data_IF_954721222036
#
_entry.id   IF_954721222036
#
_cell.length_a   1.000
_cell.length_b   1.000
_cell.length_c   1.000
_cell.angle_alpha   90.00
_cell.angle_beta   90.00
_cell.angle_gamma   90.00
#
_symmetry.space_group_name_H-M   'P 1'
#
loop_
_entity.id
_entity.type
_entity.pdbx_description
1 polymer ?
#
# COMPACT_ATOMS: atom_id res chain seq x y z
N UNK A 1 4.85 14.28 -12.54
CA UNK A 1 3.28 13.11 -12.93
C UNK A 1 2.44 13.94 -12.38
N UNK A 2 1.37 13.88 -12.61
CA UNK A 2 0.19 13.72 -12.02
C UNK A 2 -0.84 12.61 -12.46
N UNK A 3 -1.81 12.39 -11.17
CA UNK A 3 -2.59 11.06 -11.17
C UNK A 3 -3.99 11.57 -11.56
N UNK A 4 -4.95 11.04 -12.69
CA UNK A 4 -6.27 11.08 -12.80
C UNK A 4 -6.79 10.05 -12.88
N UNK A 5 -8.56 9.93 -12.46
CA UNK A 5 -9.51 9.23 -12.27
C UNK A 5 -9.31 8.27 -13.80
N UNK A 6 -9.54 6.76 -13.64
CA UNK A 6 -10.45 6.00 -14.33
C UNK A 6 -11.90 6.36 -14.89
N UNK A 7 -12.71 7.20 -14.00
CA UNK A 7 -13.97 7.26 -14.61
C UNK A 7 -14.02 9.01 -15.00
N UNK A 8 -13.49 9.94 -14.30
CA UNK A 8 -13.37 11.58 -14.86
C UNK A 8 -11.68 11.78 -14.69
N UNK A 9 -11.52 12.32 -16.05
CA UNK A 9 -9.65 12.65 -16.25
C UNK A 9 -9.39 14.18 -15.02
N UNK A 10 -10.28 14.76 -14.68
CA UNK A 10 -10.31 16.06 -14.37
C UNK A 10 -11.38 16.09 -12.96
N UNK A 11 -10.21 16.80 -11.92
CA UNK A 11 -9.12 16.94 -12.19
C UNK A 11 -7.84 16.36 -11.30
N UNK A 12 -7.04 16.74 -12.50
CA UNK A 12 -5.77 15.32 -11.68
C UNK A 12 -5.29 15.84 -10.35
N UNK A 13 -4.56 15.19 -10.06
CA UNK A 13 -3.69 15.28 -8.46
C UNK A 13 -2.16 14.32 -8.82
N UNK A 14 -1.55 15.12 -7.58
CA UNK A 14 -0.14 14.90 -7.27
C UNK A 14 0.04 13.09 -6.25
N UNK A 15 0.88 12.62 -6.55
CA UNK A 15 0.95 11.69 -6.14
C UNK A 15 0.29 11.21 -4.73
N UNK A 16 1.07 12.22 -4.03
CA UNK A 16 0.84 12.50 -2.41
C UNK A 16 -0.67 12.22 -2.32
N UNK A 17 -1.64 13.37 -2.94
CA UNK A 17 -2.96 13.57 -2.76
C UNK A 17 -3.87 11.96 -3.40
N UNK A 18 -3.00 11.76 -4.04
CA UNK A 18 -3.62 9.84 -4.93
C UNK A 18 -3.50 9.24 -4.07
N UNK A 19 -2.35 9.21 -2.80
CA UNK A 19 -2.38 8.10 -1.93
C UNK A 19 -3.00 8.42 -0.83
N UNK A 20 -3.01 9.58 -0.76
CA UNK A 20 -3.85 9.79 0.59
C UNK A 20 -5.45 9.59 0.58
N UNK A 21 -5.84 10.28 -0.46
CA UNK A 21 -7.74 9.94 -1.31
C UNK A 21 -7.59 8.49 -0.69
N UNK A 22 -6.88 7.50 -1.80
CA UNK A 22 -6.70 6.50 -2.03
C UNK A 22 -7.90 6.05 -3.14
N UNK A 23 -9.08 6.48 -2.97
CA UNK A 23 -9.64 6.16 -4.73
C UNK A 23 -10.18 7.73 -5.00
N UNK A 24 -10.50 7.83 -6.31
CA UNK A 24 -11.02 9.62 -6.79
C UNK A 24 -12.74 9.71 -5.95
N UNK A 25 -13.00 11.20 -6.27
CA UNK A 25 -13.92 11.56 -5.73
C UNK A 25 -15.38 11.07 -6.06
N UNK A 26 -14.93 10.27 -7.43
CA UNK A 26 -16.22 9.47 -8.79
C UNK A 26 -15.99 8.27 -8.27
N UNK A 27 -15.37 7.74 -7.37
CA UNK A 27 -15.19 6.15 -7.16
C UNK A 27 -14.06 5.51 -8.29
N UNK A 28 -13.45 6.49 -8.95
CA UNK A 28 -12.78 5.69 -9.90
C UNK A 28 -11.50 5.51 -9.03
N UNK A 29 -10.64 4.81 -9.83
CA UNK A 29 -9.03 4.47 -9.81
C UNK A 29 -8.20 5.63 -9.90
N UNK A 30 -6.90 5.89 -9.22
CA UNK A 30 -5.70 6.88 -9.56
C UNK A 30 -5.27 5.95 -10.55
N UNK A 31 -4.89 6.48 -11.54
CA UNK A 31 -3.53 5.94 -12.62
C UNK A 31 -2.94 7.10 -13.07
N UNK A 32 -1.50 6.91 -13.55
CA UNK A 32 -0.51 8.46 -13.93
C UNK A 32 -1.18 8.70 -15.64
N UNK A 33 -1.08 9.67 -15.47
CA UNK A 33 -1.28 10.42 -16.88
C UNK A 33 -0.47 9.86 -17.77
N UNK A 34 0.64 9.54 -18.23
CA UNK A 34 1.55 8.52 -18.64
C UNK A 34 2.44 7.70 -17.83
N UNK A 35 2.73 6.47 -18.78
CA UNK A 35 3.36 5.53 -18.24
C UNK A 35 4.80 6.64 -18.54
N UNK A 36 6.30 6.68 -17.49
CA UNK A 36 7.44 6.78 -17.60
C UNK A 36 8.21 5.79 -18.59
N UNK A 37 9.03 6.01 -19.49
CA UNK A 37 10.18 4.90 -20.42
C UNK A 37 11.23 5.32 -19.70
N UNK A 38 12.09 3.81 -19.73
CA UNK A 38 13.05 3.79 -19.24
C UNK A 38 14.41 3.27 -19.78
N UNK A 39 15.56 3.82 -19.08
CA UNK A 39 16.59 3.07 -19.80
C UNK A 39 17.19 1.68 -19.23
N UNK A 40 16.81 0.52 -19.68
CA UNK A 40 17.01 -0.37 -19.08
C UNK A 40 18.30 -0.77 -18.76
N UNK A 41 19.42 -0.06 -19.38
CA UNK A 41 20.81 -0.30 -19.53
C UNK A 41 21.34 0.15 -18.13
N UNK A 42 20.71 1.36 -17.83
CA UNK A 42 21.08 2.39 -16.58
C UNK A 42 20.18 1.53 -15.23
N UNK A 43 18.86 1.23 -15.59
CA UNK A 43 18.52 0.31 -14.56
C UNK A 43 19.57 -0.82 -14.32
N UNK A 44 20.04 -1.83 -14.91
CA UNK A 44 20.15 -2.91 -15.34
C UNK A 44 21.74 -2.99 -14.07
N UNK A 45 22.21 -1.66 -14.13
CA UNK A 45 23.46 -1.49 -13.18
C UNK A 45 23.18 -1.30 -11.81
N UNK A 46 22.09 -1.17 -11.35
CA UNK A 46 21.77 -0.56 -9.70
C UNK A 46 21.79 -2.29 -9.48
N UNK A 47 22.78 -2.63 -8.03
CA UNK A 47 22.61 -3.64 -7.75
C UNK A 47 21.77 -3.53 -6.34
N UNK A 48 21.36 -2.70 -5.65
CA UNK A 48 20.70 -2.99 -4.61
C UNK A 48 19.42 -2.62 -4.75
N UNK A 49 18.54 -3.70 -4.66
CA UNK A 49 16.81 -3.52 -4.70
C UNK A 49 16.25 -2.50 -4.19
N UNK A 50 16.78 -1.70 -3.29
CA UNK A 50 15.96 -0.64 -2.89
C UNK A 50 16.42 0.83 -3.40
N UNK A 51 17.53 1.03 -4.01
CA UNK A 51 18.09 2.04 -4.69
C UNK A 51 17.66 1.85 -6.33
N UNK A 52 17.71 0.46 -6.44
CA UNK A 52 17.06 0.18 -8.09
C UNK A 52 15.45 0.28 -7.82
N UNK A 53 14.48 0.24 -6.75
CA UNK A 53 13.26 0.55 -6.66
C UNK A 53 12.92 1.96 -6.58
N UNK A 54 13.42 2.40 -6.18
CA UNK A 54 13.91 4.29 -6.44
C UNK A 54 13.91 4.98 -7.64
N UNK A 55 14.80 4.12 -8.06
CA UNK A 55 15.45 4.89 -9.77
C UNK A 55 14.16 4.42 -10.30
N UNK A 56 13.53 3.42 -9.95
CA UNK A 56 11.43 2.59 -11.13
C UNK A 56 10.88 3.49 -10.69
N UNK A 57 10.80 4.04 -9.70
CA UNK A 57 9.58 4.69 -8.84
C UNK A 57 9.55 6.16 -8.83
N UNK A 58 10.71 6.46 -9.18
CA UNK A 58 11.25 8.32 -9.15
C UNK A 58 10.59 8.92 -10.19
N UNK A 59 10.08 8.51 -11.78
CA UNK A 59 9.29 9.22 -12.71
C UNK A 59 8.04 9.25 -11.89
N UNK A 60 7.59 8.77 -11.10
CA UNK A 60 5.86 8.38 -10.56
C UNK A 60 5.50 9.69 -9.76
N UNK A 61 7.11 9.67 -9.28
CA UNK A 61 6.64 10.77 -8.19
C UNK A 61 7.16 12.43 -8.27
N UNK A 62 8.08 12.66 -10.05
CA UNK A 62 8.16 13.65 -10.40
C UNK A 62 7.49 14.41 -10.16
N UNK A 63 8.03 15.89 -9.51
CA UNK A 63 6.94 17.02 -8.58
C UNK A 63 6.05 17.08 -7.86
N UNK A 64 6.16 15.82 -7.02
CA UNK A 64 5.32 15.49 -5.80
C UNK A 64 6.57 16.01 -4.20
N UNK A 65 5.77 16.03 -3.19
CA UNK A 65 6.51 16.56 -2.00
C UNK A 65 7.57 15.29 -1.25
N UNK A 66 6.98 13.89 -2.12
CA UNK A 66 7.71 12.82 -1.67
C UNK A 66 8.83 12.34 -2.47
N UNK A 67 9.19 13.10 -3.95
CA UNK A 67 10.35 13.27 -4.64
C UNK A 67 11.30 12.84 -3.59
N UNK A 68 11.94 13.67 -3.42
CA UNK A 68 13.24 14.31 -2.44
C UNK A 68 13.83 13.06 -1.50
N UNK A 69 12.36 12.50 -0.73
CA UNK A 69 12.30 11.26 0.80
C UNK A 69 12.60 10.07 -0.71
N UNK A 70 12.38 9.97 -1.73
CA UNK A 70 11.77 8.49 -1.82
C UNK A 70 13.00 7.75 -2.07
N UNK A 71 14.10 8.07 -2.27
CA UNK A 71 15.08 6.88 -1.84
C UNK A 71 15.18 6.43 -0.31
N UNK A 72 14.94 7.02 0.72
CA UNK A 72 14.91 6.54 1.84
C UNK A 72 13.32 6.23 2.29
N UNK A 73 12.39 6.73 1.75
CA UNK A 73 11.09 5.34 1.75
C UNK A 73 11.46 4.31 1.12
N UNK A 74 12.38 3.73 0.15
CA UNK A 74 12.55 2.54 -0.90
C UNK A 74 13.41 1.95 0.65
N UNK A 75 14.72 2.39 0.76
CA UNK A 75 15.55 2.05 1.48
C UNK A 75 15.23 1.30 2.66
N UNK A 76 14.11 1.76 3.67
CA UNK A 76 13.18 1.32 4.47
C UNK A 76 12.22 0.53 4.85
N UNK A 77 11.32 0.82 3.64
CA UNK A 77 10.36 -0.27 3.02
C UNK A 77 11.14 -1.32 2.46
N UNK A 78 11.80 -1.73 2.09
CA UNK A 78 12.39 -2.94 1.25
C UNK A 78 13.71 -3.71 1.64
N UNK A 79 13.63 -3.27 3.04
CA UNK A 79 14.76 -3.83 4.21
C UNK A 79 15.21 -5.04 4.10
N UNK A 80 14.53 -6.02 3.24
CA UNK A 80 14.75 -7.22 3.04
C UNK A 80 14.88 -7.88 1.94
N UNK A 81 15.56 -9.60 1.47
CA UNK A 81 15.97 -9.98 0.27
C UNK A 81 14.97 -10.01 -0.57
N UNK A 82 15.36 -9.63 -1.57
CA UNK A 82 14.11 -10.48 -2.92
C UNK A 82 14.90 -11.47 -3.85
N UNK A 83 15.49 -12.61 -3.71
CA UNK A 83 16.46 -13.54 -4.74
C UNK A 83 15.97 -14.29 -5.48
N UNK A 84 16.20 -14.05 -6.72
CA UNK A 84 15.52 -14.99 -7.82
C UNK A 84 16.55 -16.27 -7.73
N UNK A 85 15.42 -17.47 -7.08
CA UNK A 85 15.92 -18.65 -7.11
C UNK A 85 16.02 -19.49 -8.44
N UNK A 86 17.08 -20.42 -9.28
CA UNK A 86 17.19 -21.08 -10.08
C UNK A 86 16.17 -22.43 -10.19
N UNK A 87 15.57 -23.08 -10.39
CA UNK A 87 14.97 -24.25 -10.22
C UNK A 87 15.04 -24.96 -11.66
N UNK A 88 14.96 -26.46 -11.54
CA UNK A 88 15.54 -27.11 -12.94
C UNK A 88 14.56 -26.98 -13.88
N UNK A 89 14.92 -27.51 -15.31
CA UNK A 89 14.54 -26.99 -16.50
C UNK A 89 13.81 -25.52 -16.72
N UNK A 90 15.14 -24.81 -16.84
CA UNK A 90 14.66 -23.16 -17.16
C UNK A 90 13.70 -22.24 -16.65
N UNK A 91 13.68 -22.97 -14.85
CA UNK A 91 12.45 -22.06 -13.99
C UNK A 91 13.02 -21.27 -13.19
N UNK A 92 12.74 -20.53 -12.84
CA UNK A 92 13.33 -19.89 -11.43
C UNK A 92 12.10 -19.36 -10.70
N UNK A 93 12.33 -19.12 -9.39
CA UNK A 93 11.35 -18.28 -8.44
C UNK A 93 12.21 -17.07 -8.16
N UNK A 94 10.98 -16.06 -7.58
CA UNK A 94 11.49 -14.75 -7.11
C UNK A 94 10.93 -14.86 -6.06
N UNK A 95 11.54 -15.18 -5.15
CA UNK A 95 11.10 -14.87 -3.70
C UNK A 95 10.40 -13.93 -3.11
N UNK A 96 9.06 -13.10 -3.18
CA UNK A 96 8.38 -12.60 -2.48
C UNK A 96 8.45 -12.24 -0.48
N UNK A 97 8.56 -13.42 -0.47
CA UNK A 97 8.04 -13.41 1.19
C UNK A 97 8.93 -13.64 2.11
N UNK A 98 10.29 -12.72 2.38
CA UNK A 98 10.78 -12.36 2.70
C UNK A 98 10.67 -11.42 4.15
N UNK A 99 9.89 -10.55 3.65
CA UNK A 99 9.21 -9.37 4.25
C UNK A 99 8.69 -9.78 5.92
N UNK A 100 8.19 -8.97 6.73
CA UNK A 100 7.64 -9.43 8.35
C UNK A 100 6.57 -9.93 8.08
N UNK A 101 5.72 -10.48 7.13
CA UNK A 101 4.39 -10.98 7.19
C UNK A 101 4.40 -12.38 6.26
N UNK A 102 6.03 -12.82 5.51
CA UNK A 102 6.00 -13.57 4.72
C UNK A 102 5.10 -13.56 3.63
N UNK A 103 4.70 -12.05 3.08
CA UNK A 103 3.82 -12.16 1.69
C UNK A 103 4.61 -11.40 1.01
N UNK A 104 4.28 -11.11 -0.25
CA UNK A 104 4.69 -10.13 -0.89
C UNK A 104 3.73 -8.36 -1.34
N UNK A 105 2.53 -9.13 -0.75
CA UNK A 105 1.98 -7.52 0.25
C UNK A 105 2.39 -6.81 0.83
N UNK A 106 4.03 -7.37 1.08
CA UNK A 106 4.61 -6.78 2.31
C UNK A 106 5.40 -5.32 1.18
N UNK A 107 5.88 -5.63 0.26
CA UNK A 107 6.21 -4.70 -0.75
C UNK A 107 5.68 -3.25 -0.56
N UNK A 108 4.02 -3.17 -1.60
CA UNK A 108 3.15 -2.39 -1.26
C UNK A 108 2.76 -1.66 -0.26
N UNK A 109 2.28 -2.34 0.99
CA UNK A 109 2.08 -2.03 2.45
C UNK A 109 2.97 -1.06 3.21
N UNK A 110 4.33 -1.92 3.12
CA UNK A 110 5.66 -1.20 3.64
C UNK A 110 5.99 -0.14 2.81
N UNK A 111 5.93 0.12 1.84
CA UNK A 111 6.35 1.56 1.16
C UNK A 111 4.74 2.37 1.17
N UNK A 112 3.47 2.25 1.03
CA UNK A 112 2.59 3.07 1.45
C UNK A 112 2.68 3.43 2.57
N UNK A 113 2.95 3.04 3.76
CA UNK A 113 3.25 3.32 5.40
C UNK A 113 4.11 4.08 5.31
N UNK A 114 5.60 4.33 4.90
CA UNK A 114 6.20 5.09 4.99
C UNK A 114 6.47 6.59 4.18
N UNK A 115 5.40 6.51 3.13
CA UNK A 115 5.07 7.52 2.64
C UNK A 115 3.92 8.27 2.85
N UNK A 116 2.84 7.58 3.38
CA UNK A 116 1.61 8.33 4.64
C UNK A 116 2.47 8.94 5.81
N UNK A 117 3.31 8.52 6.30
CA UNK A 117 4.01 8.76 7.79
C UNK A 117 4.63 10.38 7.34
N UNK A 118 5.39 10.32 5.79
CA UNK A 118 6.10 11.72 5.41
C UNK A 118 4.55 12.80 4.92
N UNK A 119 3.43 11.98 4.06
CA UNK A 119 2.41 13.19 4.39
C UNK A 119 2.02 14.20 5.39
N UNK A 120 1.59 15.21 4.91
CA UNK A 120 1.47 16.50 6.23
C UNK A 120 0.35 15.49 7.28
N UNK A 121 0.12 15.96 8.35
CA UNK A 121 -0.89 15.38 9.19
C UNK A 121 -2.02 16.24 9.04
N UNK A 122 -2.90 15.29 9.28
CA UNK A 122 -4.52 15.81 9.11
C UNK A 122 -4.71 16.87 9.83
N UNK A 123 -5.55 17.78 9.90
CA UNK A 123 -6.17 18.62 11.13
C UNK A 123 -7.51 18.25 12.07
N UNK A 124 -7.81 17.19 11.10
CA UNK A 124 -9.14 16.61 11.52
C UNK A 124 -8.65 14.99 12.63
N UNK A 125 -7.24 15.13 13.12
CA UNK A 125 -6.05 13.91 13.57
C UNK A 125 -5.55 12.85 12.68
N UNK A 126 -5.50 11.69 13.38
CA UNK A 126 -4.73 10.41 12.89
C UNK A 126 -5.44 10.39 12.05
N UNK A 127 -5.12 9.42 10.50
CA UNK A 127 -5.23 9.19 9.86
C UNK A 127 -5.63 7.63 9.93
N UNK A 128 -6.59 7.16 9.65
CA UNK A 128 -7.77 6.10 9.82
C UNK A 128 -7.36 5.14 7.93
N UNK A 129 -6.89 4.50 8.17
CA UNK A 129 -6.26 3.11 6.75
C UNK A 129 -7.62 2.15 7.56
N UNK A 130 -8.42 1.88 6.57
CA UNK A 130 -9.02 1.13 6.22
C UNK A 130 -9.38 0.12 5.38
N UNK A 131 -8.79 -1.15 5.87
CA UNK A 131 -8.63 -2.17 5.29
C UNK A 131 -9.61 -3.57 5.22
N UNK A 132 -10.44 -4.05 3.99
CA UNK A 132 -10.83 -5.63 4.14
C UNK A 132 -10.14 -6.07 3.73
N UNK A 133 -9.62 -7.40 4.09
CA UNK A 133 -8.92 -8.73 3.62
C UNK A 133 -9.37 -10.20 4.04
N UNK A 134 -8.83 -11.24 3.00
CA UNK A 134 -8.99 -12.39 3.42
C UNK A 134 -7.85 -13.13 4.12
N UNK A 135 -6.90 -12.17 4.63
CA UNK A 135 -5.56 -12.78 5.27
C UNK A 135 -4.35 -11.69 5.23
N UNK A 136 -3.48 -12.37 3.96
CA UNK A 136 -2.04 -11.62 4.14
C UNK A 136 -2.55 -9.86 4.08
N UNK A 137 -3.33 -9.37 3.52
CA UNK A 137 -2.81 -7.93 3.24
C UNK A 137 -3.71 -7.46 4.22
N UNK A 138 -4.32 -7.58 5.37
CA UNK A 138 -4.22 -7.20 6.23
C UNK A 138 -3.11 -7.12 7.03
N UNK A 139 -2.23 -8.45 7.28
CA UNK A 139 -1.56 -8.72 8.08
C UNK A 139 -0.12 -7.35 7.73
N UNK A 140 0.11 -7.50 6.42
CA UNK A 140 1.41 -6.46 6.05
C UNK A 140 0.74 -5.19 6.34
N UNK A 141 -0.43 -4.68 6.06
CA UNK A 141 -0.96 -3.54 6.03
C UNK A 141 -0.84 -3.40 7.89
N UNK A 142 -1.18 -3.63 8.64
CA UNK A 142 -1.33 -3.93 10.00
C UNK A 142 0.23 -3.89 10.85
N UNK A 143 1.29 -4.82 9.96
CA UNK A 143 2.31 -4.89 10.25
C UNK A 143 3.55 -3.96 9.66
N UNK A 144 3.16 -3.00 8.64
CA UNK A 144 3.91 -1.97 7.99
C UNK A 144 3.41 -0.76 8.96
N UNK A 145 2.39 -0.49 9.96
CA UNK A 145 2.03 0.48 10.23
C UNK A 145 1.61 0.51 12.11
N UNK A 146 2.13 -0.62 12.49
CA UNK A 146 1.96 -0.63 13.56
C UNK A 146 2.71 0.40 14.38
N UNK A 147 2.24 1.39 15.58
CA UNK A 147 3.63 1.97 16.20
C UNK A 147 3.69 3.49 15.45
N UNK A 148 3.03 3.41 13.93
CA UNK A 148 3.55 4.95 13.43
C UNK A 148 2.79 6.02 13.91
N UNK A 149 3.69 7.22 14.23
CA UNK A 149 2.63 8.46 14.71
C UNK A 149 1.55 9.07 13.54
N UNK A 150 0.81 9.13 14.00
CA UNK A 150 -0.62 9.93 12.89
C UNK A 150 -1.27 9.30 12.12
N UNK A 151 -0.86 7.36 12.55
CA UNK A 151 -1.30 6.50 11.45
C UNK A 151 -2.17 5.84 12.74
N UNK A 152 -3.60 5.52 12.22
CA UNK A 152 -4.96 4.47 12.71
C UNK A 152 -4.98 3.34 11.45
N UNK A 153 -5.11 2.36 11.73
CA UNK A 153 -5.84 1.21 11.61
C UNK A 153 -6.99 0.13 11.84
N UNK A 154 -7.64 0.41 10.36
CA UNK A 154 -8.90 -0.82 10.79
C UNK A 154 -9.14 -1.83 10.09
N UNK A 155 -8.54 -3.45 10.62
CA UNK A 155 -8.56 -4.12 9.56
C UNK A 155 -9.61 -5.32 10.08
N UNK A 156 -10.52 -5.35 8.34
CA UNK A 156 -12.04 -5.57 8.78
C UNK A 156 -11.90 -7.46 8.03
N UNK A 157 -11.77 -8.30 8.67
CA UNK A 157 -11.77 -10.18 8.20
C UNK A 157 -13.20 -10.86 8.25
N UNK A 158 -13.21 -11.99 7.73
CA UNK A 158 -14.17 -12.39 8.35
C UNK A 158 -14.10 -13.47 9.05
N UNK A 159 -15.35 -13.65 9.85
CA UNK A 159 -14.82 -14.49 11.37
C UNK A 159 -15.35 -15.61 10.66
N UNK A 160 -13.73 -16.72 11.00
CA UNK A 160 -13.42 -17.97 10.63
C UNK A 160 -13.34 -18.01 9.21
N UNK A 161 -13.21 -17.22 8.45
CA UNK A 161 -13.10 -17.03 7.29
C UNK A 161 -11.03 -16.70 6.89
N UNK A 162 -10.29 -16.80 7.68
CA UNK A 162 -8.76 -17.26 7.19
C UNK A 162 -8.27 -17.86 7.97
N UNK A 163 -7.14 -18.22 7.26
CA UNK A 163 -6.21 -19.52 7.66
C UNK A 163 -5.93 -18.95 9.45
N UNK A 164 -5.56 -19.80 10.46
CA UNK A 164 -5.17 -19.65 12.15
C UNK A 164 -4.05 -18.36 12.37
N UNK A 165 -2.99 -19.22 11.02
CA UNK A 165 -1.68 -18.27 11.11
C UNK A 165 -1.85 -16.86 10.52
N UNK A 166 -2.71 -16.28 9.45
CA UNK A 166 -3.21 -15.43 9.29
C UNK A 166 -3.89 -14.27 10.27
N UNK A 167 -4.84 -14.97 11.23
CA UNK A 167 -5.43 -14.84 11.68
C UNK A 167 -4.78 -14.23 13.08
N UNK A 168 -3.61 -14.73 13.34
CA UNK A 168 -3.09 -14.54 14.11
C UNK A 168 -1.68 -12.96 14.10
N UNK A 169 -1.81 -13.41 12.69
CA UNK A 169 -0.90 -12.07 11.74
C UNK A 169 -2.11 -10.44 11.96
N UNK A 170 -2.95 -10.97 12.30
CA UNK A 170 -4.00 -9.93 12.14
C UNK A 170 -4.51 -9.48 13.17
N UNK A 171 -4.40 -10.13 14.33
CA UNK A 171 -4.66 -10.05 15.54
C UNK A 171 -3.83 -9.84 16.70
N UNK A 172 -2.50 -10.05 16.64
CA UNK A 172 -1.01 -9.83 17.21
C UNK A 172 -1.26 -8.45 18.09
N UNK A 173 -1.42 -7.70 16.62
CA UNK A 173 -1.20 -5.88 17.24
C UNK A 173 -1.88 -5.63 18.23
N UNK A 174 -1.37 -4.07 18.98
CA UNK A 174 -1.83 -3.43 19.89
C UNK A 174 -1.91 -1.75 19.76
N UNK A 175 -2.28 -0.82 20.01
CA UNK A 175 -2.00 0.31 20.31
C UNK A 175 -3.04 1.16 18.98
N UNK A 176 -2.16 1.48 17.88
CA UNK A 176 -3.21 2.32 16.94
C UNK A 176 -3.46 0.98 15.75
N UNK A 177 -3.56 -0.25 15.88
CA UNK A 177 -4.00 -1.21 15.11
C UNK A 177 -4.83 -1.72 15.48
N UNK A 178 -6.33 -2.11 15.34
CA UNK A 178 -7.70 -2.74 15.10
C UNK A 178 -7.86 -3.55 14.68
N UNK A 179 -8.34 -4.68 15.06
CA UNK A 179 -9.27 -5.64 14.21
C UNK A 179 -10.36 -5.96 14.62
N UNK A 180 -11.10 -6.31 13.24
CA UNK A 180 -12.69 -6.51 13.84
C UNK A 180 -12.66 -7.62 13.01
N UNK A 181 -13.65 -8.84 13.35
CA UNK A 181 -13.71 -9.95 13.25
C UNK A 181 -15.12 -9.85 12.45
N UNK A 182 -15.17 -9.77 10.99
CA UNK A 182 -16.83 -9.39 10.73
C UNK A 182 -17.58 -10.88 10.64
N UNK A 183 -19.05 -11.10 11.36
CA UNK A 183 -19.37 -11.98 10.92
C UNK A 183 -20.53 -11.92 9.53
N UNK A 184 -19.42 -12.62 8.86
CA UNK A 184 -19.84 -12.41 6.77
C UNK A 184 -18.82 -12.92 6.13
N UNK A 185 -19.18 -12.87 4.61
CA UNK A 185 -18.15 -12.84 4.18
C UNK A 185 -16.93 -12.57 3.72
N UNK A 186 -16.09 -12.32 2.95
CA UNK A 186 -15.25 -11.23 2.88
C UNK A 186 -15.64 -10.43 1.86
N UNK A 187 -16.61 -10.72 1.01
CA UNK A 187 -17.33 -9.32 -0.15
C UNK A 187 -18.04 -8.48 1.18
N UNK A 188 -18.81 -8.86 2.41
CA UNK A 188 -19.17 -8.09 3.52
C UNK A 188 -17.96 -7.14 3.81
N UNK A 189 -17.69 -7.72 4.17
CA UNK A 189 -16.14 -7.12 4.69
C UNK A 189 -15.68 -5.91 3.17
N UNK A 190 -15.52 -6.16 2.14
CA UNK A 190 -15.03 -4.74 1.17
C UNK A 190 -16.68 -4.11 0.74
N UNK A 191 -17.68 -4.57 1.25
CA UNK A 191 -18.59 -3.35 0.92
C UNK A 191 -19.32 -2.93 2.08
N UNK A 192 -18.72 -3.02 3.68
CA UNK A 192 -18.17 -1.96 4.76
C UNK A 192 -17.62 -1.49 4.16
N UNK A 193 -16.10 -1.46 3.57
CA UNK A 193 -15.21 -0.42 3.47
C UNK A 193 -16.39 0.31 2.30
N UNK A 194 -16.06 0.14 1.31
CA UNK A 194 -17.01 0.79 0.11
C UNK A 194 -17.89 1.77 0.87
N UNK A 195 -19.15 1.26 1.19
CA UNK A 195 -20.05 2.06 2.22
C UNK A 195 -19.67 3.04 3.18
N UNK A 196 -18.16 2.96 3.61
CA UNK A 196 -17.95 3.95 4.88
C UNK A 196 -17.36 4.73 3.31
N UNK A 197 -16.30 4.48 2.83
CA UNK A 197 -15.58 5.86 1.53
C UNK A 197 -16.97 6.13 0.57
N UNK A 198 -18.27 5.79 0.60
CA UNK A 198 -19.21 6.57 -0.44
C UNK A 198 -19.95 7.53 1.02
N UNK A 199 -20.26 6.92 2.10
CA UNK A 199 -21.24 7.78 2.44
C UNK A 199 -20.26 9.08 3.42
N UNK A 200 -18.31 8.83 3.22
CA UNK A 200 -17.79 10.27 3.65
C UNK A 200 -17.85 10.54 5.24
N UNK A 201 -18.57 9.12 5.94
CA UNK A 201 -18.77 9.30 7.67
C UNK A 201 -17.98 8.13 8.06
N UNK A 202 -16.67 8.52 8.34
CA UNK A 202 -15.85 7.65 9.62
C UNK A 202 -16.11 8.07 10.94
N UNK A 203 -17.00 7.25 11.79
CA UNK A 203 -17.42 7.36 13.26
C UNK A 203 -16.16 7.66 13.64
N UNK A 204 -14.41 7.21 13.42
CA UNK A 204 -13.47 7.43 14.39
C UNK A 204 -13.21 8.69 13.81
N UNK A 205 -13.37 9.68 13.38
CA UNK A 205 -12.78 10.77 13.27
C UNK A 205 -11.74 11.03 12.43
N UNK A 206 -10.63 12.17 12.21
CA UNK A 206 -9.42 11.99 11.25
C UNK A 206 -9.87 12.09 9.82
N UNK A 207 -8.98 11.84 8.90
CA UNK A 207 -9.36 11.65 7.97
C UNK A 207 -9.44 9.96 7.38
N UNK A 208 -9.88 9.72 6.85
CA UNK A 208 -9.72 8.11 5.69
C UNK A 208 -8.83 7.84 4.61
N UNK A 209 -8.32 6.93 4.51
CA UNK A 209 -7.86 6.62 3.44
C UNK A 209 -7.97 4.85 3.42
N UNK A 210 -7.37 4.02 1.93
CA UNK A 210 -7.65 3.07 1.61
C UNK A 210 -6.31 2.05 1.30
N UNK A 211 -6.01 0.78 2.48
CA UNK A 211 -4.59 0.38 1.72
C UNK A 211 -4.93 -1.12 1.27
N UNK A 212 -5.89 -0.73 0.80
CA UNK A 212 -5.94 -1.95 -0.34
C UNK A 212 -5.88 -2.07 -1.62
N UNK A 213 -5.51 -2.98 -2.54
CA UNK A 213 -4.81 -2.81 -4.39
C UNK A 213 -5.53 -1.64 -5.10
N UNK A 214 -6.32 -1.27 -4.49
CA UNK A 214 -7.02 -0.08 -5.16
C UNK A 214 -6.20 1.54 -5.02
N UNK A 215 -5.45 1.77 -4.20
CA UNK A 215 -4.37 2.66 -3.70
C UNK A 215 -3.41 2.59 -4.31
N UNK A 216 -2.80 3.45 -5.61
CA UNK A 216 -1.89 3.73 -6.49
C UNK A 216 -0.61 3.38 -5.66
N UNK A 217 -0.49 3.77 -4.26
CA UNK A 217 0.58 3.39 -3.45
C UNK A 217 1.30 2.30 -2.95
N UNK A 218 0.11 1.07 -2.95
CA UNK A 218 0.30 -0.40 -3.15
C UNK A 218 0.34 -0.81 -4.37
N UNK A 219 -0.04 -0.38 -5.29
CA UNK A 219 0.46 -0.93 -7.03
C UNK A 219 1.52 -0.84 -7.62
N UNK A 220 2.46 0.50 -7.53
CA UNK A 220 3.42 1.28 -8.12
C UNK A 220 4.56 0.07 -7.05
N UNK A 221 4.64 -0.15 -6.20
CA UNK A 221 6.12 -0.98 -5.69
C UNK A 221 5.88 -2.34 -6.19
N UNK A 222 5.10 -2.88 -6.70
CA UNK A 222 4.74 -4.23 -7.12
C UNK A 222 5.03 -4.02 -8.63
N UNK A 223 5.61 -2.83 -9.21
CA UNK A 223 6.12 -2.77 -10.58
C UNK A 223 7.44 -3.72 -10.47
N UNK A 224 8.23 -2.79 -9.74
CA UNK A 224 9.90 -2.98 -9.21
C UNK A 224 9.97 -4.50 -9.18
N UNK A 225 9.31 -5.25 -8.95
CA UNK A 225 10.11 -6.76 -8.82
C UNK A 225 9.70 -7.29 -10.38
N UNK A 226 9.63 -6.65 -11.29
CA UNK A 226 8.87 -7.53 -12.18
C UNK A 226 10.35 -6.82 -13.39
#
# INVERSE_FOLDING_TARGET
MRYRSTRDPSPSVGFSDAILQGLAPDGGLYVPERFPGYDLTALSSIDRYPDFAAAVLEPFLEGDALAESLAEICARAFDFPVPLVSLPQHTALLELFHGPTAAFKDFGARFLAHCLERCPPDAAGPRTILVATSGDTGAAVAAACHGRPGLQVAVLYPQGGVAPRQEQQLTCWDGNVQSFAVRGTFDDCQRIVKEVFRSGRWPGGGALTSANSINVGRLLPQVVYH
#
